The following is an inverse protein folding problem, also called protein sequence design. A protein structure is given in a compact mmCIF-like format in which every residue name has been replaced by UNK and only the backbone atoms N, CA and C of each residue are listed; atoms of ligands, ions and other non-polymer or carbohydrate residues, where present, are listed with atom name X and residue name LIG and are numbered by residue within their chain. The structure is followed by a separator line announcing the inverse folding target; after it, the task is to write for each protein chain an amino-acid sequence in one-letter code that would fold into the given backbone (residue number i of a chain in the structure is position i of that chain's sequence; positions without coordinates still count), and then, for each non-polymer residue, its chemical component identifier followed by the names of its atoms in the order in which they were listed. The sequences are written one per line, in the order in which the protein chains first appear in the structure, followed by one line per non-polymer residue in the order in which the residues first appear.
data_IF_366869963571
#
_entry.id   IF_366869963571
#
_cell.length_a   1.000
_cell.length_b   1.000
_cell.length_c   1.000
_cell.angle_alpha   90.00
_cell.angle_beta   90.00
_cell.angle_gamma   90.00
#
_symmetry.space_group_name_H-M   'P 1'
#
loop_
_entity.id
_entity.type
_entity.pdbx_description
1 polymer ?
#
# COMPACT_ATOMS: atom_id res chain seq x y z
N UNK A 1 -8.84 -27.53 1.34
CA UNK A 1 -8.78 -25.92 2.70
C UNK A 1 -10.40 -25.45 1.94
N UNK A 2 -11.45 -25.11 2.61
CA UNK A 2 -12.64 -24.56 2.29
C UNK A 2 -12.18 -23.10 1.74
N UNK A 3 -13.33 -22.37 0.69
CA UNK A 3 -13.24 -21.06 0.32
C UNK A 3 -13.11 -20.00 1.21
N UNK A 4 -13.88 -20.02 2.61
CA UNK A 4 -14.12 -19.50 3.60
C UNK A 4 -12.87 -19.64 3.92
N UNK A 5 -11.80 -20.58 4.72
CA UNK A 5 -10.13 -20.63 4.96
C UNK A 5 -9.08 -19.95 4.07
N UNK A 6 -9.11 -19.93 3.01
CA UNK A 6 -8.56 -19.02 2.15
C UNK A 6 -9.09 -17.70 2.30
N UNK A 7 -10.25 -17.31 2.52
CA UNK A 7 -10.51 -15.88 2.38
C UNK A 7 -10.22 -15.15 3.86
N UNK A 8 -10.32 -15.94 5.10
CA UNK A 8 -9.76 -15.86 6.12
C UNK A 8 -8.25 -15.28 6.21
N UNK A 9 -7.64 -16.46 5.77
CA UNK A 9 -5.92 -15.80 5.65
C UNK A 9 -5.37 -14.66 5.13
N UNK A 10 -6.33 -14.80 3.77
CA UNK A 10 -6.20 -13.69 2.80
C UNK A 10 -6.56 -11.89 3.00
N UNK A 11 -7.36 -12.19 4.25
CA UNK A 11 -7.97 -11.09 5.10
C UNK A 11 -6.93 -10.87 5.98
N UNK A 12 -6.38 -11.76 6.93
CA UNK A 12 -5.66 -12.01 7.87
C UNK A 12 -4.42 -10.88 7.39
N UNK A 13 -3.86 -11.44 6.55
CA UNK A 13 -2.83 -11.23 6.09
C UNK A 13 -2.51 -9.60 5.47
N UNK A 14 -3.83 -9.16 4.89
CA UNK A 14 -4.13 -7.67 4.75
C UNK A 14 -4.32 -6.97 5.82
N UNK A 15 -4.92 -7.44 6.84
CA UNK A 15 -5.02 -6.26 7.84
C UNK A 15 -3.59 -6.25 8.98
N UNK A 16 -2.58 -7.43 8.58
CA UNK A 16 -1.10 -7.58 9.12
C UNK A 16 -0.96 -6.43 8.61
N UNK A 17 -1.02 -6.07 6.98
CA UNK A 17 -0.19 -5.29 6.69
C UNK A 17 -0.31 -3.81 6.89
N UNK A 18 -1.74 -3.80 6.84
CA UNK A 18 -2.32 -2.27 7.60
C UNK A 18 -1.97 -2.28 8.87
N UNK A 19 -1.66 -2.91 9.86
CA UNK A 19 -0.74 -2.78 10.96
C UNK A 19 0.08 -2.09 11.14
N UNK A 20 1.03 -2.80 10.15
CA UNK A 20 2.78 -2.42 9.66
C UNK A 20 2.64 -1.23 8.98
N UNK A 21 1.78 -0.89 8.36
CA UNK A 21 1.52 0.21 7.28
C UNK A 21 1.46 1.48 8.70
N UNK A 22 0.29 1.25 9.65
CA UNK A 22 0.09 2.56 10.70
C UNK A 22 1.18 2.29 11.43
N UNK A 23 1.90 0.88 11.88
CA UNK A 23 2.64 1.39 12.71
C UNK A 23 4.45 1.61 12.22
N UNK A 24 4.32 1.74 11.25
CA UNK A 24 5.78 2.17 10.28
C UNK A 24 5.36 4.04 9.98
N UNK A 25 4.10 4.12 10.17
CA UNK A 25 3.69 5.69 10.22
C UNK A 25 4.18 6.67 11.41
N UNK A 26 3.94 5.58 12.16
CA UNK A 26 3.34 6.26 13.93
C UNK A 26 4.46 6.26 14.58
N UNK A 27 5.68 5.09 13.91
CA UNK A 27 6.73 4.64 14.82
C UNK A 27 8.38 5.34 14.18
N UNK A 28 7.89 5.79 12.91
CA UNK A 28 9.48 5.92 12.02
C UNK A 28 8.88 7.21 11.27
N UNK A 29 7.76 7.79 10.57
CA UNK A 29 7.46 8.72 9.76
C UNK A 29 7.17 9.61 10.82
N UNK A 30 6.24 9.80 11.66
CA UNK A 30 5.42 10.86 12.33
C UNK A 30 7.23 11.73 13.30
N UNK A 31 7.73 10.66 13.90
CA UNK A 31 9.04 11.11 14.50
C UNK A 31 10.06 12.21 13.67
N UNK A 32 10.55 11.17 12.26
CA UNK A 32 10.75 12.09 10.99
C UNK A 32 10.30 13.77 10.62
N UNK A 33 9.18 13.62 10.84
CA UNK A 33 8.37 15.01 10.23
C UNK A 33 8.89 15.86 11.54
N UNK A 34 8.69 15.34 12.70
CA UNK A 34 8.60 16.75 13.44
C UNK A 34 9.96 16.73 13.68
N UNK A 35 11.07 16.57 13.41
CA UNK A 35 12.69 16.42 13.40
C UNK A 35 12.59 17.06 12.44
N UNK A 36 12.22 17.07 10.96
CA UNK A 36 12.13 17.77 10.16
C UNK A 36 11.76 19.44 10.38
N UNK A 37 10.34 19.27 10.84
CA UNK A 37 9.78 20.69 11.02
C UNK A 37 10.92 21.54 11.77
N UNK A 38 11.62 21.21 13.08
CA UNK A 38 12.66 21.86 13.53
C UNK A 38 14.01 22.17 13.11
N UNK A 39 14.13 21.97 11.44
CA UNK A 39 15.76 21.81 10.79
C UNK A 39 15.49 23.28 10.16
N UNK A 40 16.90 23.97 9.91
CA UNK A 40 17.02 25.21 8.97
C UNK A 40 17.40 24.64 7.44
N UNK A 41 17.78 23.47 7.48
CA UNK A 41 18.31 22.74 6.22
C UNK A 41 17.01 22.69 5.30
N UNK A 42 17.66 23.79 4.11
CA UNK A 42 16.56 23.74 3.19
C UNK A 42 16.35 22.44 2.57
N UNK A 43 17.30 21.28 2.13
CA UNK A 43 17.50 19.72 1.78
C UNK A 43 15.93 19.18 2.84
N UNK A 44 16.39 19.03 3.74
CA UNK A 44 15.25 18.77 4.95
C UNK A 44 14.28 19.16 4.56
N UNK A 45 14.15 20.61 4.73
CA UNK A 45 12.63 20.85 4.45
C UNK A 45 12.18 20.60 3.12
N UNK A 46 12.75 20.15 2.10
CA UNK A 46 12.17 19.97 0.91
C UNK A 46 11.65 18.51 0.96
N UNK A 47 12.20 17.69 1.75
CA UNK A 47 11.95 15.82 2.01
C UNK A 47 10.33 16.22 2.87
N UNK A 48 10.30 17.47 3.43
CA UNK A 48 9.20 17.45 4.78
C UNK A 48 7.63 16.88 3.90
N UNK A 49 7.36 17.57 2.91
CA UNK A 49 6.04 17.22 2.25
C UNK A 49 5.48 15.97 1.38
N UNK A 50 6.87 15.72 1.01
CA UNK A 50 6.18 14.04 0.28
C UNK A 50 6.31 13.04 1.68
N UNK A 51 7.09 13.55 2.62
CA UNK A 51 7.30 12.25 3.51
C UNK A 51 5.78 12.74 5.15
N UNK A 52 5.46 13.82 4.96
CA UNK A 52 3.67 14.02 5.08
C UNK A 52 3.16 13.54 4.87
N UNK A 53 2.96 13.32 3.44
CA UNK A 53 1.67 12.67 2.59
C UNK A 53 2.53 11.11 2.58
N UNK A 54 3.46 10.67 2.93
CA UNK A 54 3.41 9.54 3.18
C UNK A 54 2.92 8.55 4.18
N UNK A 55 3.30 9.30 5.35
CA UNK A 55 2.48 9.47 6.56
C UNK A 55 1.14 9.14 6.32
N UNK A 56 0.63 10.22 6.09
CA UNK A 56 -1.08 10.46 5.66
C UNK A 56 -1.64 9.22 4.63
N UNK A 57 -0.99 8.59 3.37
CA UNK A 57 -1.18 7.40 3.23
C UNK A 57 -1.12 6.08 3.84
N UNK A 58 -0.25 6.17 4.72
CA UNK A 58 0.01 5.06 5.79
C UNK A 58 -1.33 4.82 6.73
N UNK A 59 -1.25 5.95 6.98
CA UNK A 59 -2.38 6.21 8.41
C UNK A 59 -3.54 5.74 7.98
N UNK A 60 -4.54 6.80 6.38
CA UNK A 60 -4.97 6.26 6.09
C UNK A 60 -5.84 5.04 5.33
N UNK A 61 -4.56 4.65 4.13
CA UNK A 61 -4.75 3.35 3.86
C UNK A 61 -4.31 2.40 4.75
N UNK A 62 -3.63 2.36 5.12
CA UNK A 62 -3.73 1.48 6.44
C UNK A 62 -5.02 1.49 7.45
N UNK A 63 -5.45 2.35 8.04
CA UNK A 63 -6.77 2.71 8.50
C UNK A 63 -7.89 1.78 7.71
N UNK A 64 -7.97 2.02 6.50
CA UNK A 64 -8.87 1.40 5.80
C UNK A 64 -8.90 -0.07 5.48
N UNK A 65 -7.64 -0.87 5.29
CA UNK A 65 -7.30 -1.63 5.43
C UNK A 65 -8.02 -2.82 7.08
N UNK A 66 -7.74 -2.08 7.75
CA UNK A 66 -8.14 -2.56 9.28
C UNK A 66 -9.51 -2.69 9.66
N UNK A 67 -10.36 -1.06 8.93
CA UNK A 67 -11.60 -1.07 9.18
C UNK A 67 -12.18 -2.00 7.60
N UNK A 68 -12.28 -2.34 6.83
CA UNK A 68 -12.49 -2.79 5.41
C UNK A 68 -12.82 -3.74 5.73
N UNK A 69 -11.24 -4.80 5.58
CA UNK A 69 -11.26 -6.07 5.37
C UNK A 69 -12.02 -7.28 6.09
N UNK A 70 -12.44 -6.86 7.69
CA UNK A 70 -13.19 -7.29 7.96
C UNK A 70 -14.49 -7.57 7.64
N UNK A 71 -15.49 -6.32 7.11
CA UNK A 71 -16.42 -6.27 6.83
C UNK A 71 -16.21 -7.31 5.87
N UNK A 72 -15.63 -6.90 4.83
CA UNK A 72 -15.70 -7.39 3.26
C UNK A 72 -15.75 -9.14 3.95
N UNK A 73 -15.02 -9.78 4.30
CA UNK A 73 -15.05 -10.99 4.80
C UNK A 73 -16.28 -11.16 4.85
N UNK A 74 -16.98 -10.96 6.73
CA UNK A 74 -17.96 -11.56 6.77
C UNK A 74 -19.37 -11.27 6.04
N UNK A 75 -19.49 -9.69 5.14
CA UNK A 75 -20.05 -9.78 3.86
C UNK A 75 -20.05 -11.00 2.67
N UNK A 76 -18.52 -11.06 2.26
CA UNK A 76 -18.39 -12.26 1.32
C UNK A 76 -19.23 -13.75 1.99
N UNK A 77 -18.85 -13.76 3.25
CA UNK A 77 -18.92 -15.31 4.22
C UNK A 77 -21.25 -15.32 4.23
N UNK A 78 -21.50 -14.26 4.60
CA UNK A 78 -22.90 -14.16 4.44
C UNK A 78 -23.56 -14.64 3.00
N UNK A 79 -22.54 -13.58 2.06
CA UNK A 79 -23.31 -14.19 0.12
C UNK A 79 -23.02 -15.31 0.07
N UNK A 80 -21.92 -16.10 0.59
CA UNK A 80 -21.59 -17.50 0.16
C UNK A 80 -22.43 -18.39 0.75
N UNK A 81 -23.23 -18.15 1.73
CA UNK A 81 -23.80 -19.21 2.44
C UNK A 81 -25.37 -19.15 1.94
N UNK A 82 -25.82 -17.90 1.34
CA UNK A 82 -27.23 -17.62 0.82
C UNK A 82 -26.90 -18.17 -1.31
N UNK A 83 -25.47 -18.13 -1.68
CA UNK A 83 -25.64 -18.82 -2.77
C UNK A 83 -24.01 -18.40 -2.94
N UNK A 84 -23.52 -19.88 -2.74
CA UNK A 84 -22.00 -20.06 -3.36
C UNK A 84 -21.34 -19.81 -4.13
N UNK A 85 -22.23 -20.26 -5.58
CA UNK A 85 -21.80 -19.78 -6.87
C UNK A 85 -21.77 -18.77 -7.52
N UNK A 86 -22.64 -17.78 -7.28
CA UNK A 86 -23.08 -16.53 -7.69
C UNK A 86 -21.12 -15.55 -6.98
N UNK A 87 -21.69 -15.79 -5.34
CA UNK A 87 -20.75 -15.39 -4.54
C UNK A 87 -19.29 -16.04 -5.28
N UNK A 88 -18.89 -16.60 -5.42
CA UNK A 88 -17.55 -17.42 -5.94
C UNK A 88 -17.28 -16.25 -7.58
N UNK A 89 -18.20 -16.60 -8.15
CA UNK A 89 -17.83 -15.83 -9.34
C UNK A 89 -17.52 -14.58 -9.35
N UNK A 90 -18.28 -13.99 -8.36
CA UNK A 90 -18.18 -12.18 -8.21
C UNK A 90 -16.78 -11.87 -7.55
N UNK A 91 -16.13 -12.93 -6.77
CA UNK A 91 -15.09 -13.09 -5.98
C UNK A 91 -14.18 -13.16 -6.87
N UNK A 92 -13.92 -14.18 -7.89
CA UNK A 92 -12.87 -14.22 -8.86
C UNK A 92 -12.97 -13.51 -9.79
N UNK A 93 -13.72 -12.20 -10.11
CA UNK A 93 -14.03 -11.33 -11.04
C UNK A 93 -12.66 -10.11 -10.06
N UNK A 94 -13.63 -10.13 -9.02
CA UNK A 94 -12.80 -8.59 -8.32
C UNK A 94 -11.48 -9.21 -7.90
N UNK A 95 -11.19 -10.57 -7.65
CA UNK A 95 -9.41 -10.30 -7.33
C UNK A 95 -8.74 -11.01 -9.22
N UNK A 96 -9.47 -10.91 -10.15
CA UNK A 96 -8.96 -10.47 -11.64
C UNK A 96 -8.42 -8.77 -11.51
N UNK A 97 -9.63 -8.41 -11.32
CA UNK A 97 -9.28 -6.73 -11.44
C UNK A 97 -8.66 -6.48 -10.22
N UNK A 98 -7.96 -6.87 -8.95
CA UNK A 98 -7.19 -6.73 -8.33
C UNK A 98 -5.88 -6.84 -8.87
N UNK A 99 -5.66 -7.80 -9.34
CA UNK A 99 -4.36 -8.54 -9.89
C UNK A 99 -3.75 -7.65 -11.19
N UNK A 100 -4.65 -7.34 -11.53
CA UNK A 100 -4.50 -6.18 -13.01
C UNK A 100 -4.18 -4.80 -12.34
N UNK A 101 -4.88 -4.58 -11.69
CA UNK A 101 -4.15 -3.02 -10.66
C UNK A 101 -2.98 -3.32 -10.01
N UNK A 102 -2.77 -4.12 -9.28
CA UNK A 102 -1.30 -4.47 -8.89
C UNK A 102 -0.61 -4.01 -9.80
N UNK A 103 -0.81 -5.34 -11.01
CA UNK A 103 0.47 -5.06 -11.88
C UNK A 103 0.84 -4.03 -12.44
N UNK A 104 -0.45 -3.06 -13.03
CA UNK A 104 -0.29 -1.65 -13.17
C UNK A 104 0.41 -1.14 -12.60
N UNK A 105 -0.17 -0.85 -11.15
CA UNK A 105 0.83 0.08 -10.42
C UNK A 105 1.87 0.29 -9.77
N UNK A 106 2.37 -1.05 -9.89
CA UNK A 106 4.10 -1.48 -9.64
C UNK A 106 4.95 -1.00 -10.82
N UNK A 107 4.15 -1.06 -12.09
CA UNK A 107 5.14 -0.26 -12.95
C UNK A 107 5.32 1.38 -12.90
N UNK A 108 3.69 1.93 -12.68
CA UNK A 108 4.01 3.51 -12.21
C UNK A 108 4.76 3.76 -11.18
N UNK A 109 4.38 3.22 -9.94
CA UNK A 109 5.64 3.19 -9.05
C UNK A 109 6.70 3.11 -9.41
N UNK A 110 7.34 2.37 -9.94
CA UNK A 110 9.06 2.01 -10.51
C UNK A 110 9.34 2.95 -11.03
N UNK A 111 8.57 3.39 -12.43
CA UNK A 111 8.81 4.54 -13.21
C UNK A 111 8.93 6.38 -12.94
N UNK A 112 7.84 6.27 -11.69
CA UNK A 112 8.11 7.60 -10.55
C UNK A 112 8.95 7.52 -10.08
N UNK A 113 9.27 6.57 -9.48
CA UNK A 113 10.98 6.43 -8.31
C UNK A 113 12.19 6.57 -9.27
N UNK A 114 12.67 6.23 -10.30
CA UNK A 114 13.26 6.44 -11.30
C UNK A 114 13.62 7.71 -11.72
N UNK A 115 12.20 8.65 -12.34
CA UNK A 115 12.31 9.73 -12.45
C UNK A 115 12.50 10.52 -11.49
N UNK A 116 12.17 10.42 -10.18
CA UNK A 116 12.64 11.61 -8.97
C UNK A 116 13.92 11.24 -8.49
N UNK A 117 14.57 9.88 -8.94
CA UNK A 117 15.70 9.93 -8.67
C UNK A 117 16.89 10.34 -9.67
N UNK A 118 15.85 10.21 -10.85
CA UNK A 118 16.72 11.18 -11.88
C UNK A 118 16.56 13.00 -12.00
N UNK A 119 15.77 13.47 -10.87
CA UNK A 119 15.47 14.79 -10.85
C UNK A 119 16.17 15.09 -9.72
N UNK A 120 16.43 14.22 -8.86
CA UNK A 120 17.10 14.57 -7.87
C UNK A 120 18.87 15.19 -8.58
N UNK A 121 19.69 14.91 -9.02
CA UNK A 121 20.84 14.94 -10.28
C UNK A 121 20.69 15.80 -10.93
N UNK A 122 19.44 16.73 -11.31
CA UNK A 122 19.53 17.25 -12.22
C UNK A 122 18.66 18.90 -11.50
N UNK A 123 18.32 18.84 -10.42
CA UNK A 123 17.80 19.99 -9.36
C UNK A 123 18.93 20.56 -8.78
N UNK A 124 19.28 21.78 -9.00
CA UNK A 124 20.33 22.73 -7.93
C UNK A 124 19.87 23.37 -6.99
N UNK A 125 18.73 23.24 -6.84
CA UNK A 125 18.17 23.75 -5.56
C UNK A 125 18.32 22.86 -4.69
N UNK A 126 18.79 22.93 -3.38
CA UNK A 126 18.96 21.93 -2.25
C UNK A 126 17.55 21.61 -1.62
N UNK A 127 16.41 22.12 -2.01
CA UNK A 127 15.31 21.94 -1.17
C UNK A 127 14.22 21.36 -2.55
N UNK A 128 14.68 21.61 -3.97
CA UNK A 128 13.86 20.70 -4.66
C UNK A 128 14.65 19.45 -4.66
N UNK A 129 15.95 19.25 -4.96
CA UNK A 129 16.97 18.27 -4.57
C UNK A 129 16.01 16.76 -3.02
N UNK A 130 15.57 17.35 -2.24
CA UNK A 130 14.96 17.49 -0.75
C UNK A 130 13.82 17.06 -1.46
N UNK A 131 13.20 17.77 -1.89
CA UNK A 131 11.89 17.46 -2.59
C UNK A 131 11.56 16.12 -3.40
N UNK A 132 12.63 15.69 -4.46
CA UNK A 132 13.09 14.75 -5.34
C UNK A 132 13.39 13.57 -4.27
N UNK A 133 14.11 13.78 -3.16
CA UNK A 133 14.51 12.91 -2.84
C UNK A 133 13.45 12.05 -1.96
N UNK A 134 12.55 12.94 -1.19
CA UNK A 134 10.69 12.77 -0.34
C UNK A 134 10.41 11.90 -1.52
N UNK A 135 10.21 12.17 -2.93
CA UNK A 135 9.01 11.65 -3.84
C UNK A 135 9.52 10.45 -3.67
N UNK A 136 11.12 10.36 -4.30
CA UNK A 136 10.86 8.64 -4.14
C UNK A 136 11.18 7.48 -3.08
N UNK A 137 11.08 8.31 -2.00
CA UNK A 137 10.79 7.54 -1.01
C UNK A 137 9.39 7.23 -1.01
N UNK A 138 8.75 7.83 -1.42
CA UNK A 138 7.17 7.88 -1.39
C UNK A 138 6.82 6.87 -2.44
N UNK A 139 7.66 6.76 -3.27
CA UNK A 139 7.29 5.69 -4.52
C UNK A 139 7.70 4.31 -4.25
N UNK A 140 9.21 4.15 -4.06
CA UNK A 140 9.24 3.09 -2.76
C UNK A 140 8.58 2.15 -1.85
N UNK A 141 7.76 3.56 -1.11
CA UNK A 141 6.91 2.72 -0.15
C UNK A 141 5.82 2.26 -1.21
N UNK A 142 4.93 3.31 -1.63
CA UNK A 142 3.83 2.24 -2.54
C UNK A 142 4.53 0.95 -3.25
N UNK A 143 5.38 1.23 -3.85
CA UNK A 143 5.70 -0.05 -4.82
C UNK A 143 5.82 -1.26 -3.60
N UNK A 144 6.21 -1.08 -2.67
CA UNK A 144 6.59 -2.32 -1.52
C UNK A 144 4.70 -2.22 -1.01
N UNK A 145 4.20 -1.38 -0.50
CA UNK A 145 3.19 -1.59 -0.38
C UNK A 145 2.33 -2.50 -1.39
N UNK A 146 1.84 -2.02 -2.72
CA UNK A 146 1.46 -3.06 -3.59
C UNK A 146 2.15 -4.16 -3.85
N UNK A 147 3.46 -4.54 -3.13
CA UNK A 147 3.82 -5.80 -3.76
C UNK A 147 3.38 -6.59 -2.76
N UNK A 148 3.32 -6.44 -1.82
CA UNK A 148 3.04 -7.38 -0.42
C UNK A 148 1.34 -7.53 -0.66
N UNK A 149 0.49 -6.58 -0.97
CA UNK A 149 -0.86 -6.96 -1.56
C UNK A 149 -1.14 -7.61 -2.56
N UNK A 150 -0.26 -7.60 -3.45
CA UNK A 150 -0.48 -8.99 -4.71
C UNK A 150 0.51 -9.69 -4.69
N UNK A 151 1.69 -10.06 -3.71
CA UNK A 151 1.84 -11.42 -3.11
C UNK A 151 1.13 -11.87 -2.20
N UNK A 152 0.09 -11.19 -1.53
CA UNK A 152 -1.43 -11.67 -0.61
C UNK A 152 -2.55 -12.24 -1.91
N UNK A 153 -2.25 -11.49 -2.68
CA UNK A 153 -3.28 -12.12 -3.64
C UNK A 153 -3.01 -13.34 -4.44
N UNK A 154 -1.58 -13.05 -4.99
CA UNK A 154 -1.20 -14.21 -5.63
C UNK A 154 -1.29 -15.74 -4.81
N UNK A 155 -1.16 -15.53 -3.63
CA UNK A 155 -0.94 -16.74 -2.33
C UNK A 155 -2.78 -17.10 -2.20
N UNK A 156 -3.70 -16.12 -2.34
CA UNK A 156 -4.58 -17.09 -2.79
C UNK A 156 -5.61 -17.31 -3.76
N UNK A 157 -4.98 -16.60 -4.68
CA UNK A 157 -5.03 -17.44 -5.94
C UNK A 157 -4.46 -18.46 -6.29
N UNK A 158 -3.34 -18.33 -6.19
CA UNK A 158 -2.32 -20.12 -6.41
C UNK A 158 -3.09 -21.38 -5.92
N UNK A 159 -4.17 -20.77 -4.22
CA UNK A 159 -4.28 -22.22 -3.42
C UNK A 159 -6.31 -22.00 -3.65
N UNK A 160 -6.80 -20.88 -4.41
CA UNK A 160 -8.08 -21.02 -4.52
C UNK A 160 -8.32 -21.25 -6.04
N UNK A 161 -7.99 -20.98 -6.64
CA UNK A 161 -7.61 -21.69 -8.26
C UNK A 161 -6.75 -22.33 -9.14
N UNK A 162 -7.16 -23.54 -8.66
CA UNK A 162 -6.77 -24.52 -9.46
C UNK A 162 -7.22 -25.02 -11.03
#
# INVERSE_FOLDING_TARGET
MDFIQYLQIWTKADINQGRWMIGIAVLIILPICIMLIKTGNSFQKGMLIPLGLLFLIDVGYGGYLLYSKPKSMEKTKKSFQLNSEITFDNEVLKVKVDHKSYTMTKYIWAGLLILSIGCFFILKKEYLQGLALGFAVIFLGMLLIDAFLHQNLKLYLSNFVK
#
